data_IF_405740540764
#
_entry.id   IF_405740540764
#
_cell.length_a   1.000
_cell.length_b   1.000
_cell.length_c   1.000
_cell.angle_alpha   90.00
_cell.angle_beta   90.00
_cell.angle_gamma   90.00
#
_symmetry.space_group_name_H-M   'P 1'
#
loop_
_entity.id
_entity.type
_entity.pdbx_description
1 polymer ?
#
# COMPACT_ATOMS: atom_id res chain seq x y z
N UNK A 1 -12.35 -10.71 3.92
CA UNK A 1 -12.98 -12.06 3.26
C UNK A 1 -14.67 -11.88 3.20
N UNK A 2 -15.72 -11.45 3.87
CA UNK A 2 -16.59 -11.14 3.32
C UNK A 2 -16.99 -10.43 2.41
N UNK A 3 -16.57 -9.14 2.07
CA UNK A 3 -16.69 -8.57 1.29
C UNK A 3 -16.39 -8.97 -0.34
N UNK A 4 -15.27 -10.03 -0.25
CA UNK A 4 -14.94 -10.31 -1.62
C UNK A 4 -15.98 -11.14 -2.33
N UNK A 5 -17.04 -12.43 -0.85
CA UNK A 5 -17.91 -13.04 -1.71
C UNK A 5 -19.26 -12.11 -2.15
N UNK A 6 -19.20 -10.81 -1.85
CA UNK A 6 -20.51 -10.63 -2.54
C UNK A 6 -20.17 -9.84 -3.54
N UNK A 7 -19.71 -9.82 -4.83
CA UNK A 7 -19.15 -9.38 -6.17
C UNK A 7 -19.21 -7.86 -6.09
N UNK A 8 -19.13 -7.81 -7.33
CA UNK A 8 -18.87 -6.13 -8.43
C UNK A 8 -19.74 -5.13 -7.49
N UNK A 9 -20.59 -5.69 -6.86
CA UNK A 9 -21.90 -4.85 -6.24
C UNK A 9 -21.66 -3.49 -5.59
N UNK A 10 -20.33 -3.49 -4.57
CA UNK A 10 -19.58 -2.35 -3.85
C UNK A 10 -19.61 -1.07 -4.33
N UNK A 11 -19.22 -1.22 -5.09
CA UNK A 11 -19.01 -0.12 -6.02
C UNK A 11 -20.19 1.06 -6.88
N UNK A 12 -20.71 0.06 -7.00
CA UNK A 12 -22.54 0.81 -7.55
C UNK A 12 -22.88 1.70 -5.93
N UNK A 13 -22.58 1.31 -5.03
CA UNK A 13 -23.78 1.54 -3.89
C UNK A 13 -22.47 2.28 -3.01
N UNK A 14 -21.59 2.49 -3.42
CA UNK A 14 -20.30 3.17 -2.10
C UNK A 14 -19.81 3.89 -3.10
N UNK A 15 -19.25 5.26 -2.47
CA UNK A 15 -18.56 6.30 -2.70
C UNK A 15 -17.27 6.39 -1.99
N UNK A 16 -16.28 6.05 -2.32
CA UNK A 16 -14.92 5.94 -0.53
C UNK A 16 -13.76 7.34 -1.41
N UNK A 17 -13.53 7.79 -0.67
CA UNK A 17 -12.23 9.11 -0.69
C UNK A 17 -11.26 8.12 -0.06
N UNK A 18 -10.10 8.09 -0.49
CA UNK A 18 -9.41 7.98 0.29
C UNK A 18 -7.71 8.03 -0.42
N UNK A 19 -6.93 8.45 0.90
CA UNK A 19 -5.59 9.32 0.48
C UNK A 19 -4.72 8.71 1.02
N UNK A 20 -3.37 8.65 0.40
CA UNK A 20 -2.02 8.37 1.57
C UNK A 20 -0.92 8.29 0.76
N UNK A 21 -0.02 7.30 1.03
CA UNK A 21 1.28 6.42 0.34
C UNK A 21 0.67 4.70 -0.21
N UNK A 22 1.42 4.15 -1.12
CA UNK A 22 0.79 2.84 -1.49
C UNK A 22 0.95 2.12 0.14
N UNK A 23 0.09 1.43 0.44
CA UNK A 23 -0.42 0.39 1.38
C UNK A 23 -0.52 0.70 3.01
N UNK A 24 -0.39 2.55 2.48
CA UNK A 24 -0.28 3.63 3.70
C UNK A 24 -1.88 4.40 3.36
N UNK A 25 -2.81 4.36 3.06
CA UNK A 25 -3.99 5.16 2.55
C UNK A 25 -4.64 4.99 4.39
N UNK A 26 -5.69 6.05 4.04
CA UNK A 26 -6.80 6.97 4.88
C UNK A 26 -8.29 6.99 4.48
N UNK A 27 -9.07 6.64 4.88
CA UNK A 27 -10.68 7.06 4.35
C UNK A 27 -10.99 8.20 4.81
N UNK A 28 -11.04 9.53 4.03
CA UNK A 28 -11.62 10.38 4.48
C UNK A 28 -12.75 10.85 3.85
N UNK A 29 -13.51 10.08 3.34
CA UNK A 29 -14.91 9.77 3.51
C UNK A 29 -15.43 8.79 2.59
N UNK A 30 -17.00 8.22 2.93
CA UNK A 30 -17.58 6.88 2.68
C UNK A 30 -19.31 7.55 2.36
N UNK A 31 -18.95 7.37 1.15
CA UNK A 31 -21.07 7.64 0.83
C UNK A 31 -21.51 7.05 0.25
N UNK A 32 -23.07 6.65 0.86
CA UNK A 32 -23.98 6.38 -0.41
C UNK A 32 -23.96 6.41 -1.57
N UNK A 33 -23.50 5.85 -2.28
CA UNK A 33 -23.58 6.60 -3.84
C UNK A 33 -24.51 6.83 -4.66
N UNK A 34 -26.09 6.42 -4.17
CA UNK A 34 -27.30 6.95 -4.77
C UNK A 34 -28.10 8.04 -3.87
N UNK A 35 -27.86 8.11 -2.71
CA UNK A 35 -28.42 9.49 -1.91
C UNK A 35 -27.49 10.49 -1.00
N UNK A 36 -26.01 10.29 -1.42
CA UNK A 36 -24.64 11.03 -1.08
C UNK A 36 -25.06 11.08 0.39
N UNK A 37 -25.68 9.92 1.12
CA UNK A 37 -25.36 9.87 2.29
C UNK A 37 -24.10 9.52 3.08
N UNK A 38 -23.53 10.24 4.53
CA UNK A 38 -22.64 9.65 4.95
C UNK A 38 -22.50 8.50 5.68
N UNK A 39 -21.84 7.33 5.19
CA UNK A 39 -21.50 6.36 5.94
C UNK A 39 -20.49 6.23 7.02
N UNK A 40 -19.59 6.58 6.97
CA UNK A 40 -18.47 7.01 7.62
C UNK A 40 -19.08 6.67 9.13
N UNK A 41 -20.35 7.05 9.96
CA UNK A 41 -20.24 6.92 11.10
C UNK A 41 -20.71 6.05 11.25
N UNK A 42 -21.32 5.09 10.57
CA UNK A 42 -22.18 3.71 10.50
C UNK A 42 -20.72 2.54 10.21
N UNK A 43 -20.29 2.86 9.62
CA UNK A 43 -18.64 2.16 9.33
C UNK A 43 -18.17 1.96 10.68
N UNK A 44 -17.86 3.03 11.65
CA UNK A 44 -16.82 3.31 12.60
C UNK A 44 -17.97 2.34 14.02
N UNK A 45 -19.35 2.47 13.56
CA UNK A 45 -20.20 1.63 14.33
C UNK A 45 -20.32 0.34 14.66
N UNK A 46 -20.07 -0.25 13.23
CA UNK A 46 -19.71 -1.71 13.03
C UNK A 46 -18.74 -1.94 13.13
N UNK A 47 -17.47 -0.97 12.82
CA UNK A 47 -16.00 -2.11 13.25
C UNK A 47 -15.74 -1.75 14.50
N UNK A 48 -16.62 -1.18 16.01
CA UNK A 48 -16.48 -1.34 17.10
C UNK A 48 -17.35 -2.14 17.66
N UNK A 49 -18.36 -2.49 16.80
CA UNK A 49 -19.26 -4.11 17.42
C UNK A 49 -18.57 -5.18 16.83
N UNK A 50 -17.16 -5.47 15.80
CA UNK A 50 -16.41 -6.44 15.56
C UNK A 50 -15.66 -7.18 16.71
N UNK A 51 -15.44 -8.13 16.47
CA UNK A 51 -15.09 -9.33 17.60
C UNK A 51 -13.49 -8.37 18.22
N UNK A 52 -12.84 -8.02 19.09
CA UNK A 52 -11.45 -7.44 19.86
C UNK A 52 -10.23 -7.59 18.57
N UNK A 53 -10.20 -8.90 18.26
CA UNK A 53 -9.28 -9.26 17.48
C UNK A 53 -9.09 -8.86 15.96
N UNK A 54 -10.51 -8.10 15.54
CA UNK A 54 -10.21 -7.82 14.34
C UNK A 54 -10.06 -6.38 13.95
N UNK A 55 -9.06 -6.32 12.80
CA UNK A 55 -8.16 -4.89 12.81
C UNK A 55 -7.93 -4.11 13.51
N UNK A 56 -7.67 -4.84 14.98
CA UNK A 56 -7.44 -4.24 16.21
C UNK A 56 -6.43 -2.65 16.22
N UNK A 57 -5.55 -2.57 15.50
CA UNK A 57 -4.20 -1.48 15.16
C UNK A 57 -4.99 -0.90 14.22
N UNK A 58 -5.46 -0.64 13.23
CA UNK A 58 -6.55 -0.10 12.15
C UNK A 58 -8.05 0.72 13.56
N UNK A 59 -8.43 0.55 14.10
CA UNK A 59 -9.38 0.86 14.70
C UNK A 59 -8.95 1.65 16.18
N UNK A 60 -7.67 1.26 16.65
CA UNK A 60 -6.61 2.52 17.23
C UNK A 60 -6.14 3.73 16.57
N UNK A 61 -5.80 3.53 15.37
CA UNK A 61 -5.50 4.93 14.68
C UNK A 61 -6.60 5.58 14.12
N UNK A 62 -7.61 4.75 14.02
CA UNK A 62 -8.74 5.61 13.52
C UNK A 62 -9.53 6.54 14.87
N UNK A 63 -9.24 5.81 15.82
CA UNK A 63 -9.64 6.21 17.47
C UNK A 63 -8.61 7.60 17.99
N UNK A 64 -7.24 7.66 17.50
CA UNK A 64 -6.42 8.13 18.02
C UNK A 64 -6.26 9.17 16.83
N UNK A 65 -5.96 9.04 15.48
CA UNK A 65 -5.83 9.78 14.67
C UNK A 65 -6.84 10.59 13.56
N UNK A 66 -7.99 10.05 13.67
CA UNK A 66 -9.26 10.51 13.19
C UNK A 66 -9.83 9.93 11.77
N UNK A 67 -8.87 9.28 11.43
CA UNK A 67 -9.50 8.50 10.02
C UNK A 67 -8.78 7.03 9.85
N UNK A 68 -9.63 5.95 9.69
CA UNK A 68 -9.34 4.35 9.43
C UNK A 68 -8.34 4.23 8.51
N UNK A 69 -7.27 3.46 8.55
CA UNK A 69 -6.88 2.84 7.33
C UNK A 69 -7.68 1.77 6.60
N UNK A 70 -7.05 2.06 5.06
CA UNK A 70 -7.80 2.17 4.43
C UNK A 70 -7.44 0.12 4.05
N UNK A 71 -6.00 -0.08 3.75
CA UNK A 71 -5.23 -1.10 3.85
C UNK A 71 -5.24 -2.54 4.90
N UNK A 72 -6.01 -1.95 6.65
CA UNK A 72 -6.49 -3.13 7.17
C UNK A 72 -4.86 -3.05 8.20
N UNK A 73 -4.65 -3.55 9.19
CA UNK A 73 -3.41 -4.01 10.23
C UNK A 73 -2.31 -4.68 9.72
N UNK A 74 -2.83 -5.70 8.28
CA UNK A 74 -1.87 -6.37 7.94
C UNK A 74 -0.57 -5.37 7.00
N UNK A 75 -1.14 -4.28 6.48
CA UNK A 75 0.07 -3.39 6.05
C UNK A 75 0.26 -2.22 6.41
N UNK A 76 -0.99 -1.53 7.51
CA UNK A 76 -0.35 -0.22 8.30
C UNK A 76 0.47 -0.66 9.74
N UNK A 77 0.07 -2.26 9.92
CA UNK A 77 1.32 -2.28 10.74
C UNK A 77 2.98 -2.35 10.53
N UNK A 78 3.18 -2.27 8.66
CA UNK A 78 4.55 -2.51 8.35
C UNK A 78 5.32 -1.31 8.54
N UNK A 79 4.55 -0.20 9.31
CA UNK A 79 4.69 1.17 9.05
C UNK A 79 5.01 1.75 10.16
N UNK A 80 4.70 1.21 11.30
CA UNK A 80 3.75 2.11 12.89
C UNK A 80 4.75 0.82 13.82
N UNK A 81 5.87 2.05 14.63
CA UNK A 81 6.43 1.41 15.77
C UNK A 81 5.49 0.87 16.73
N UNK A 82 4.11 1.36 17.16
CA UNK A 82 3.26 0.67 17.98
C UNK A 82 2.40 -0.50 17.40
N UNK A 83 2.68 -1.01 16.44
CA UNK A 83 1.78 -1.99 15.74
C UNK A 83 2.43 -3.62 16.47
N UNK A 84 3.37 -3.47 17.02
CA UNK A 84 3.48 -5.18 17.68
C UNK A 84 3.14 -5.25 19.20
N UNK A 85 2.26 -4.14 19.64
CA UNK A 85 1.44 -4.23 20.59
C UNK A 85 0.03 -4.95 20.45
N UNK A 86 0.04 -4.75 18.72
CA UNK A 86 -1.87 -5.46 18.62
C UNK A 86 -1.14 -6.71 17.46
N UNK A 87 -0.69 -6.42 17.00
CA UNK A 87 -0.21 -7.64 15.39
C UNK A 87 1.27 -7.96 16.00
N UNK A 88 1.65 -9.12 16.78
CA UNK A 88 2.71 -9.67 17.47
C UNK A 88 3.49 -9.38 15.40
N UNK A 89 4.49 -8.80 15.43
CA UNK A 89 5.42 -9.26 13.73
C UNK A 89 6.06 -10.33 14.26
N UNK A 90 5.43 -11.01 13.85
CA UNK A 90 6.12 -13.05 13.59
C UNK A 90 6.95 -13.00 12.81
N UNK A 91 7.45 -12.59 12.09
CA UNK A 91 8.76 -12.22 11.00
C UNK A 91 7.33 -12.63 9.90
N UNK A 92 7.85 -12.43 8.53
CA UNK A 92 7.44 -12.72 7.19
C UNK A 92 7.97 -14.51 6.91
N UNK A 93 7.11 -14.80 6.86
CA UNK A 93 6.82 -16.56 6.41
C UNK A 93 7.74 -16.78 5.25
N UNK A 94 8.77 -16.73 4.85
CA UNK A 94 9.42 -16.95 4.04
C UNK A 94 9.60 -18.18 3.41
N UNK A 95 10.06 -18.95 4.39
CA UNK A 95 9.84 -20.77 4.16
C UNK A 95 8.60 -21.08 3.54
N UNK A 96 7.09 -20.89 4.12
CA UNK A 96 6.06 -20.78 3.62
C UNK A 96 5.85 -20.11 2.37
N UNK A 97 6.31 -18.85 1.57
CA UNK A 97 6.22 -18.13 0.62
C UNK A 97 6.83 -19.20 -0.09
N UNK A 98 8.22 -19.37 -0.29
CA UNK A 98 9.06 -20.17 -0.88
C UNK A 98 8.37 -21.55 -1.35
N UNK A 99 8.05 -22.46 -0.61
CA UNK A 99 7.37 -23.53 -0.73
C UNK A 99 5.61 -22.85 -1.49
N UNK A 100 5.54 -22.05 -1.41
CA UNK A 100 3.89 -21.49 -2.29
C UNK A 100 4.38 -21.13 -3.65
N UNK A 101 5.18 -20.83 -3.99
CA UNK A 101 6.13 -19.57 -4.83
C UNK A 101 6.20 -21.02 -5.93
N UNK A 102 6.89 -22.09 -5.66
CA UNK A 102 7.13 -23.46 -6.18
C UNK A 102 5.79 -24.14 -6.27
N UNK A 103 5.26 -24.14 -5.84
CA UNK A 103 3.53 -25.31 -5.85
C UNK A 103 3.37 -24.18 -7.29
N UNK A 104 2.95 -23.07 -7.18
CA UNK A 104 2.51 -21.91 -8.04
C UNK A 104 3.46 -22.39 -9.87
N UNK A 105 4.46 -22.17 -9.57
CA UNK A 105 5.52 -22.43 -10.79
C UNK A 105 5.09 -23.41 -11.01
N UNK A 106 5.20 -24.53 -10.46
CA UNK A 106 4.60 -26.35 -10.77
C UNK A 106 3.65 -26.46 -11.68
N UNK A 107 2.71 -25.78 -10.87
CA UNK A 107 1.47 -25.86 -11.39
C UNK A 107 1.34 -25.18 -13.19
N UNK A 108 1.29 -23.78 -13.06
CA UNK A 108 2.22 -23.21 -13.99
C UNK A 108 2.55 -23.56 -15.17
N UNK A 109 3.94 -24.73 -15.01
CA UNK A 109 4.59 -25.18 -15.84
C UNK A 109 3.65 -26.34 -16.21
N UNK A 110 3.32 -27.38 -15.64
CA UNK A 110 1.72 -28.25 -15.86
C UNK A 110 0.78 -27.66 -16.86
N UNK A 111 0.33 -26.85 -16.61
CA UNK A 111 -0.38 -25.80 -17.81
C UNK A 111 0.69 -25.88 -18.84
N UNK A 112 1.28 -25.26 -18.92
CA UNK A 112 2.00 -25.31 -19.73
C UNK A 112 2.12 -26.04 -20.96
N UNK A 113 2.60 -27.17 -19.88
CA UNK A 113 3.18 -28.65 -21.28
C UNK A 113 1.94 -29.39 -21.53
N UNK A 114 0.44 -28.69 -21.09
CA UNK A 114 -0.82 -29.22 -20.93
C UNK A 114 -0.87 -30.34 -20.07
N UNK A 115 -0.37 -30.62 -19.60
CA UNK A 115 -0.57 -31.62 -18.41
C UNK A 115 -1.64 -31.51 -17.24
N UNK A 116 -1.92 -30.12 -17.32
CA UNK A 116 -2.88 -29.79 -16.59
C UNK A 116 -3.96 -28.85 -17.12
N UNK A 117 -5.26 -28.39 -16.90
CA UNK A 117 -5.93 -27.74 -17.56
C UNK A 117 -6.15 -26.49 -16.89
N UNK A 118 -5.72 -25.42 -18.29
CA UNK A 118 -5.79 -23.97 -18.34
C UNK A 118 -6.96 -23.31 -17.28
N UNK A 119 -8.71 -24.36 -17.44
CA UNK A 119 -9.72 -23.33 -17.32
C UNK A 119 -10.01 -22.91 -16.08
N UNK A 120 -9.33 -23.41 -14.72
CA UNK A 120 -9.18 -22.90 -13.47
C UNK A 120 -8.74 -21.47 -13.30
N UNK A 121 -7.95 -21.60 -14.04
CA UNK A 121 -7.27 -20.04 -14.32
C UNK A 121 -7.61 -18.60 -15.19
N UNK A 122 -8.71 -18.79 -15.94
CA UNK A 122 -9.21 -18.29 -16.63
C UNK A 122 -10.57 -17.85 -16.34
N UNK A 123 -10.56 -16.92 -16.37
CA UNK A 123 -11.93 -16.25 -15.35
C UNK A 123 -11.61 -15.90 -13.51
N UNK A 124 -10.33 -15.77 -13.28
CA UNK A 124 -9.66 -16.01 -11.99
C UNK A 124 -9.50 -14.02 -12.46
N UNK A 125 -10.05 -12.77 -11.55
CA UNK A 125 -10.03 -11.42 -11.48
C UNK A 125 -9.32 -11.31 -10.31
N UNK A 126 -7.74 -10.96 -10.63
CA UNK A 126 -7.01 -10.71 -9.40
C UNK A 126 -7.82 -9.52 -8.68
N UNK A 127 -8.69 -8.54 -9.38
CA UNK A 127 -9.10 -7.38 -8.61
C UNK A 127 -8.15 -6.00 -8.64
N UNK A 128 -6.80 -6.64 -9.83
CA UNK A 128 -6.17 -5.41 -10.00
C UNK A 128 -7.02 -4.66 -11.03
N UNK A 129 -6.38 -3.42 -11.24
CA UNK A 129 -6.89 -2.20 -11.93
C UNK A 129 -6.43 -2.14 -13.38
N UNK A 130 -5.20 -2.68 -13.53
CA UNK A 130 -4.46 -2.59 -14.37
C UNK A 130 -4.48 -2.60 -15.89
N UNK A 131 -5.54 -3.36 -16.13
CA UNK A 131 -6.36 -3.59 -18.00
C UNK A 131 -7.37 -2.78 -18.15
N UNK A 132 -8.28 -1.97 -16.74
CA UNK A 132 -9.11 -0.92 -16.60
C UNK A 132 -8.25 -0.07 -17.38
N UNK A 133 -7.64 1.09 -16.66
CA UNK A 133 -6.92 1.89 -16.58
C UNK A 133 -5.88 1.79 -17.93
N UNK A 134 -5.45 0.68 -18.68
CA UNK A 134 -4.89 0.74 -19.68
C UNK A 134 -6.31 0.92 -20.83
N UNK A 135 -7.30 0.57 -21.03
CA UNK A 135 -8.34 0.33 -21.62
C UNK A 135 -8.83 1.77 -21.19
N UNK A 136 -9.17 2.61 -20.69
CA UNK A 136 -9.45 4.27 -20.44
C UNK A 136 -9.29 5.04 -21.01
N UNK A 137 -7.26 4.69 -20.58
CA UNK A 137 -6.55 5.50 -21.73
C UNK A 137 -6.80 5.47 -23.47
N UNK A 138 -6.99 3.96 -23.46
CA UNK A 138 -6.44 4.02 -24.66
C UNK A 138 -8.18 4.13 -25.12
N UNK A 139 -9.36 3.90 -24.86
CA UNK A 139 -10.42 4.20 -25.31
C UNK A 139 -11.30 5.75 -24.86
N UNK A 140 -10.59 6.20 -24.34
CA UNK A 140 -10.52 8.09 -23.77
C UNK A 140 -12.07 7.75 -22.55
N UNK A 141 -12.18 6.76 -22.02
CA UNK A 141 -13.41 6.33 -21.20
C UNK A 141 -13.48 7.32 -20.28
N UNK A 142 -12.68 7.95 -19.74
CA UNK A 142 -12.77 9.36 -18.48
C UNK A 142 -13.58 8.66 -17.72
N UNK A 143 -12.60 7.20 -17.13
CA UNK A 143 -12.82 6.61 -15.44
C UNK A 143 -12.93 6.91 -14.53
N UNK A 144 -13.50 6.98 -13.20
CA UNK A 144 -12.55 7.11 -12.01
C UNK A 144 -12.01 5.97 -11.66
N UNK A 145 -11.23 5.89 -10.89
CA UNK A 145 -10.07 5.40 -10.48
C UNK A 145 -9.96 5.59 -8.72
N UNK A 146 -10.30 4.84 -8.05
CA UNK A 146 -10.39 5.22 -6.82
C UNK A 146 -8.45 5.65 -6.14
N UNK A 147 -7.86 4.49 -6.47
CA UNK A 147 -5.98 4.96 -5.99
C UNK A 147 -5.63 4.53 -6.98
N UNK A 148 -4.31 5.44 -7.87
CA UNK A 148 -3.71 5.39 -8.40
C UNK A 148 -2.44 5.85 -7.10
N UNK A 149 -1.26 5.45 -7.68
CA UNK A 149 -0.13 6.03 -7.30
C UNK A 149 0.55 7.20 -8.07
N UNK A 150 0.80 8.19 -8.24
CA UNK A 150 1.23 9.29 -8.55
C UNK A 150 2.09 10.35 -8.18
N UNK A 151 2.82 11.10 -8.78
CA UNK A 151 3.16 12.33 -8.38
C UNK A 151 2.77 13.37 -7.53
N UNK A 152 2.90 13.95 -6.40
CA UNK A 152 1.59 14.12 -5.54
C UNK A 152 0.98 16.21 -6.75
N UNK A 153 2.34 16.74 -6.86
CA UNK A 153 1.82 17.77 -7.54
C UNK A 153 1.01 18.58 -6.79
N UNK A 154 0.70 18.49 -5.05
CA UNK A 154 -0.25 19.29 -4.67
C UNK A 154 -1.90 18.92 -4.43
N UNK A 155 -1.72 17.12 -4.59
CA UNK A 155 -3.14 16.66 -4.44
C UNK A 155 -3.43 16.42 -3.40
N UNK A 156 -2.19 15.90 -2.45
CA UNK A 156 -2.36 15.97 -0.95
C UNK A 156 -1.56 16.95 -0.18
N UNK A 157 -2.34 17.51 0.80
CA UNK A 157 -1.52 18.70 1.12
C UNK A 157 -0.46 17.96 2.29
N UNK A 158 0.36 18.96 2.56
CA UNK A 158 0.94 18.60 3.89
C UNK A 158 2.59 17.40 3.01
N UNK A 159 2.66 17.07 1.82
CA UNK A 159 3.64 16.46 1.17
C UNK A 159 4.34 16.76 0.26
N UNK A 160 5.79 16.38 0.18
CA UNK A 160 6.38 17.30 -1.28
C UNK A 160 5.92 17.07 -2.43
N UNK A 161 6.14 18.06 -3.34
CA UNK A 161 5.00 17.41 -4.96
C UNK A 161 5.59 16.65 -5.53
N UNK A 162 7.44 16.20 -5.22
CA UNK A 162 7.76 15.48 -5.93
C UNK A 162 7.33 13.46 -5.21
N UNK A 163 6.62 13.52 -3.79
CA UNK A 163 6.70 12.52 -3.33
C UNK A 163 5.51 11.59 -3.95
N UNK A 164 5.90 10.92 -4.19
CA UNK A 164 4.60 9.85 -5.17
C UNK A 164 3.73 9.18 -3.94
N UNK A 165 2.15 9.74 -4.13
CA UNK A 165 1.08 9.79 -3.28
C UNK A 165 0.26 8.50 -4.05
N UNK A 166 -0.83 7.85 -3.33
CA UNK A 166 -1.49 7.21 -3.50
C UNK A 166 -3.33 7.92 -3.40
N UNK A 167 -3.79 8.30 -4.56
CA UNK A 167 -4.99 9.28 -4.73
C UNK A 167 -5.96 8.44 -5.58
N UNK A 168 -7.21 9.42 -5.54
CA UNK A 168 -7.96 8.91 -6.84
C UNK A 168 -7.99 9.67 -8.17
N UNK A 169 -8.13 9.06 -9.44
CA UNK A 169 -8.03 9.78 -10.28
C UNK A 169 -8.91 9.74 -11.22
N UNK A 170 -8.86 10.79 -12.59
CA UNK A 170 -9.50 10.48 -13.40
C UNK A 170 -8.73 9.75 -14.96
N UNK A 171 -9.21 8.97 -15.18
CA UNK A 171 -8.30 8.21 -16.37
C UNK A 171 -9.24 8.35 -18.04
N UNK A 172 -8.12 9.00 -19.01
CA UNK A 172 -8.96 9.39 -20.18
C UNK A 172 -7.23 9.14 -21.08
N UNK A 173 -7.98 9.21 -22.24
CA UNK A 173 -6.78 9.76 -23.25
C UNK A 173 -5.80 10.75 -22.95
N UNK A 174 -5.84 11.44 -22.37
CA UNK A 174 -4.36 12.30 -21.87
C UNK A 174 -3.95 11.84 -20.58
N UNK A 175 -4.35 10.29 -19.66
CA UNK A 175 -3.46 9.75 -19.10
C UNK A 175 -4.07 10.05 -17.91
N UNK A 176 -3.60 9.67 -16.77
CA UNK A 176 -4.17 10.06 -15.36
C UNK A 176 -3.76 11.35 -14.79
N UNK A 177 -5.07 11.88 -14.51
CA UNK A 177 -5.36 13.03 -13.51
C UNK A 177 -5.23 12.81 -12.54
N UNK A 178 -4.52 13.43 -11.57
CA UNK A 178 -5.11 12.71 -10.00
C UNK A 178 -5.85 13.81 -9.53
N UNK A 179 -6.97 13.98 -8.58
CA UNK A 179 -7.65 14.35 -7.85
C UNK A 179 -7.35 15.24 -7.08
N UNK A 180 -7.27 16.13 -6.30
CA UNK A 180 -6.84 17.22 -5.00
C UNK A 180 -8.38 16.24 -4.08
N UNK A 181 -7.38 16.44 -2.97
CA UNK A 181 -8.38 15.74 -1.65
C UNK A 181 -8.41 16.85 -0.80
N UNK A 182 -9.40 16.06 0.56
CA UNK A 182 -9.17 17.53 1.68
C UNK A 182 -7.84 16.66 2.24
N UNK A 183 -7.15 17.92 3.43
CA UNK A 183 -6.24 17.57 4.09
C UNK A 183 -6.19 16.61 5.08
N UNK A 184 -5.44 15.15 5.19
CA UNK A 184 -5.33 14.64 6.02
C UNK A 184 -5.20 15.19 7.24
N UNK A 185 -5.61 15.03 8.13
CA UNK A 185 -5.12 15.01 10.08
C UNK A 185 -3.77 15.63 9.93
N UNK A 186 -3.39 16.40 11.11
CA UNK A 186 -1.91 17.04 11.04
C UNK A 186 -1.25 15.11 11.59
N UNK A 187 -1.54 14.54 12.80
CA UNK A 187 -1.13 13.38 13.23
C UNK A 187 -0.81 12.49 11.69
N UNK A 188 -1.74 12.26 10.96
CA UNK A 188 -1.41 11.98 9.36
C UNK A 188 -0.49 12.17 8.78
N UNK A 189 -0.42 13.47 8.34
CA UNK A 189 0.08 13.61 7.72
C UNK A 189 1.86 13.40 8.21
N UNK A 190 2.08 13.53 9.46
CA UNK A 190 3.43 13.01 9.92
C UNK A 190 3.49 12.24 9.70
N UNK A 191 3.12 10.88 9.98
CA UNK A 191 3.30 9.42 9.39
C UNK A 191 3.52 9.29 8.34
N UNK A 192 2.60 9.98 7.48
CA UNK A 192 3.36 9.81 5.70
C UNK A 192 4.35 10.32 5.55
N UNK A 193 4.86 11.53 5.90
CA UNK A 193 5.78 12.52 5.77
C UNK A 193 7.03 11.89 6.04
N UNK A 194 7.49 11.13 7.06
CA UNK A 194 8.37 9.92 8.02
C UNK A 194 8.28 9.20 6.79
N UNK A 195 7.52 8.24 6.23
CA UNK A 195 7.77 7.21 5.21
C UNK A 195 8.26 7.59 3.77
N UNK A 196 7.52 9.05 3.33
CA UNK A 196 8.64 9.26 2.38
C UNK A 196 9.71 10.06 2.12
N UNK A 197 10.44 10.19 3.31
CA UNK A 197 11.38 10.35 4.33
C UNK A 197 12.62 8.89 3.98
N UNK A 198 11.86 8.08 4.25
CA UNK A 198 12.11 6.79 4.25
C UNK A 198 12.83 6.21 2.66
N UNK A 199 11.72 6.48 2.12
CA UNK A 199 11.90 6.21 0.60
C UNK A 199 12.86 7.20 -0.31
N UNK A 200 12.66 8.32 -0.16
CA UNK A 200 13.85 9.24 -0.56
C UNK A 200 15.13 8.77 -0.27
N UNK A 201 15.58 8.85 0.68
CA UNK A 201 16.66 7.99 1.33
C UNK A 201 17.17 6.53 0.70
N UNK A 202 15.95 5.63 0.56
CA UNK A 202 16.59 4.91 -0.07
C UNK A 202 16.41 4.36 -1.53
N UNK A 203 15.82 5.52 -2.38
CA UNK A 203 15.71 5.77 -3.67
C UNK A 203 17.45 6.74 -3.94
N UNK A 204 17.44 7.48 -2.97
CA UNK A 204 19.23 8.06 -3.55
C UNK A 204 20.58 7.13 -2.63
N UNK A 205 19.94 6.24 -1.87
CA UNK A 205 21.05 5.27 -1.85
C UNK A 205 21.20 3.98 -3.03
N UNK A 206 19.71 3.87 -3.78
CA UNK A 206 19.88 3.01 -4.94
C UNK A 206 20.83 3.76 -6.06
N UNK A 207 20.40 4.59 -6.35
CA UNK A 207 20.57 5.20 -7.52
C UNK A 207 22.54 5.52 -7.17
N UNK A 208 22.66 6.22 -6.42
CA UNK A 208 24.25 6.29 -5.81
C UNK A 208 25.29 5.50 -5.26
N UNK A 209 24.58 4.51 -4.57
CA UNK A 209 25.76 3.75 -4.14
C UNK A 209 25.95 4.24 -2.43
N UNK A 210 24.94 5.32 -2.17
CA UNK A 210 25.73 6.02 -1.04
C UNK A 210 24.85 4.91 0.54
N UNK A 211 26.01 4.86 0.85
CA UNK A 211 25.67 3.56 2.10
C UNK A 211 24.81 4.93 3.41
N UNK A 212 25.54 6.13 3.39
CA UNK A 212 24.90 6.66 4.54
C UNK A 212 23.55 6.96 4.39
N UNK A 213 23.00 7.25 2.91
CA UNK A 213 21.70 7.51 2.70
C UNK A 213 20.96 6.27 3.12
N UNK A 214 21.88 4.70 3.23
CA UNK A 214 20.81 3.73 2.90
C UNK A 214 20.88 3.50 4.42
N UNK A 215 21.67 3.85 4.99
CA UNK A 215 21.70 3.67 7.00
C UNK A 215 20.65 4.65 7.62
N UNK A 216 20.56 5.90 7.25
CA UNK A 216 19.62 6.84 7.40
C UNK A 216 18.42 6.72 6.77
N UNK A 217 17.73 5.75 5.16
CA UNK A 217 16.77 5.01 5.49
C UNK A 217 16.23 4.08 6.49
N UNK A 218 16.76 3.03 7.11
CA UNK A 218 16.92 2.13 8.06
C UNK A 218 16.70 2.66 9.12
N UNK A 219 16.94 4.09 9.43
CA UNK A 219 16.77 4.73 10.98
C UNK A 219 15.82 5.88 11.06
N UNK A 220 15.58 6.13 9.81
CA UNK A 220 13.85 6.54 9.53
C UNK A 220 12.90 6.06 9.85
N UNK A 221 12.83 4.45 9.46
CA UNK A 221 12.17 3.75 9.22
C UNK A 221 11.46 3.40 11.11
N UNK A 222 10.38 3.47 11.29
CA UNK A 222 9.72 3.64 12.69
C UNK A 222 9.72 1.98 13.32
N UNK A 223 9.96 1.01 12.85
CA UNK A 223 10.48 -0.41 13.30
C UNK A 223 11.69 -0.88 13.44
N UNK A 224 12.16 0.30 12.79
CA UNK A 224 14.28 0.12 13.30
C UNK A 224 14.32 1.15 14.55
N UNK A 225 14.75 0.35 16.04
CA UNK A 225 14.88 1.12 17.26
C UNK A 225 15.99 1.51 17.89
N UNK A 226 17.36 0.36 16.75
CA UNK A 226 18.45 0.50 17.05
C UNK A 226 19.82 1.14 15.87
N UNK A 227 20.60 1.81 16.26
CA UNK A 227 21.93 2.18 15.44
C UNK A 227 22.53 1.07 15.00
N UNK A 228 23.13 0.24 16.32
CA UNK A 228 23.95 -0.59 16.38
C UNK A 228 23.06 -1.58 15.24
N UNK A 229 22.09 -2.25 15.39
CA UNK A 229 21.28 -3.12 14.83
C UNK A 229 21.40 -2.30 13.00
N UNK A 230 20.54 -1.84 12.87
CA UNK A 230 20.92 -1.07 11.67
C UNK A 230 21.69 -0.63 10.50
N UNK A 231 23.02 -0.39 11.74
CA UNK A 231 24.25 -0.95 10.84
C UNK A 231 24.53 -1.90 10.30
N UNK A 232 24.51 -3.09 11.01
CA UNK A 232 25.20 -4.40 11.25
C UNK A 232 24.05 -5.17 9.71
N UNK A 233 22.76 -4.74 10.08
CA UNK A 233 21.89 -5.32 9.55
C UNK A 233 22.56 -4.67 7.16
N UNK A 234 22.69 -3.60 7.39
CA UNK A 234 23.18 -2.56 6.28
C UNK A 234 24.35 -3.63 5.76
N UNK A 235 25.15 -4.05 6.29
CA UNK A 235 26.42 -4.50 6.31
C UNK A 235 26.20 -6.15 5.86
N UNK A 236 25.54 -6.69 6.08
CA UNK A 236 25.21 -8.12 5.87
C UNK A 236 24.38 -7.89 4.72
N UNK A 237 23.66 -6.96 4.76
CA UNK A 237 22.68 -7.11 3.26
C UNK A 237 23.39 -6.30 1.75
N UNK A 238 24.19 -5.80 2.24
CA UNK A 238 25.23 -5.19 0.74
C UNK A 238 25.92 -5.89 0.61
N UNK A 239 26.50 -6.98 1.69
CA UNK A 239 27.27 -8.39 1.08
C UNK A 239 26.84 -9.27 0.69
N UNK A 240 25.89 -9.68 1.25
CA UNK A 240 24.36 -10.79 0.67
C UNK A 240 24.77 -9.86 -0.75
N UNK A 241 24.20 -9.58 -0.79
CA UNK A 241 23.38 -8.92 -2.01
C UNK A 241 24.71 -7.99 -3.37
N UNK A 242 25.54 -7.89 -3.07
CA UNK A 242 26.78 -7.47 -3.66
C UNK A 242 26.89 -7.76 -5.11
N UNK A 243 26.09 -8.96 -5.61
CA UNK A 243 26.02 -9.26 -7.29
C UNK A 243 25.12 -8.46 -7.67
N UNK A 244 24.43 -7.54 -7.28
CA UNK A 244 22.81 -6.72 -7.44
C UNK A 244 22.93 -5.58 -7.31
N UNK A 245 24.42 -5.05 -6.47
CA UNK A 245 24.21 -3.37 -5.89
C UNK A 245 26.00 -3.13 -6.15
N UNK A 246 25.77 -3.22 -8.02
CA UNK A 246 27.37 -2.87 -8.06
C UNK A 246 27.55 -1.52 -7.84
N UNK A 247 27.02 -0.55 -7.48
CA UNK A 247 27.02 0.89 -6.91
C UNK A 247 27.53 1.37 -5.63
N UNK A 248 27.37 -0.01 -5.29
CA UNK A 248 28.01 0.43 -3.49
C UNK A 248 29.47 -0.06 -3.57
N UNK A 249 29.78 -1.14 -4.68
CA UNK A 249 31.00 -1.83 -4.41
C UNK A 249 32.52 -0.22 -5.15
N UNK A 250 31.80 1.02 -5.31
CA UNK A 250 32.69 1.55 -5.78
C UNK A 250 32.75 3.33 -4.34
N UNK A 251 32.05 2.88 -3.73
CA UNK A 251 31.96 3.97 -2.37
C UNK A 251 33.42 3.73 -1.36
#
# INVERSE_FOLDING_TARGET
HEARERGPWLHEQLTITAAGLNHLTFIQDMRDAHTGADLYPAFRERMAAMPAGFEPLSRRIDATFGLFPATGDGHAGEYLSFAWETSPLTGYDFAGRAEHAAAQRAQFEAVARGQAPVAPYLGQQSGERAVQIICATLGDRRSYELAVNVPNHGSLAGLPDWAIVEVPAVVSAAGVTPLRVAPLPAGITALLAQQVAVQDRAVAAALHGDRQAALQALLLDPVVDSHATAAALLDELLGVHAAYLPQFARA
#
